data_IF_683308741895
#
_entry.id   IF_683308741895
#
_cell.length_a   1.000
_cell.length_b   1.000
_cell.length_c   1.000
_cell.angle_alpha   90.00
_cell.angle_beta   90.00
_cell.angle_gamma   90.00
#
_symmetry.space_group_name_H-M   'P 1'
#
loop_
_entity.id
_entity.type
_entity.pdbx_description
1 polymer ?
#
# COMPACT_ATOMS: atom_id res chain seq x y z
N UNK A 1 19.58 -2.18 10.48
CA UNK A 1 18.49 -1.08 10.09
C UNK A 1 19.14 0.18 9.96
N UNK A 2 18.75 0.61 9.05
CA UNK A 2 19.58 2.16 8.23
C UNK A 2 18.18 3.31 9.54
N UNK A 3 18.97 4.80 9.53
CA UNK A 3 18.65 5.63 10.53
C UNK A 3 16.76 5.98 9.79
N UNK A 4 16.65 5.69 8.57
CA UNK A 4 15.60 6.23 8.00
C UNK A 4 14.45 4.74 8.55
N UNK A 5 14.50 3.99 8.17
CA UNK A 5 13.68 2.61 8.96
C UNK A 5 13.42 2.68 10.71
N UNK A 6 15.00 3.46 10.98
CA UNK A 6 14.78 3.23 12.62
C UNK A 6 13.45 4.83 12.82
N UNK A 7 13.38 5.85 12.40
CA UNK A 7 12.60 7.10 12.59
C UNK A 7 10.94 6.24 11.91
N UNK A 8 11.39 5.81 11.11
CA UNK A 8 9.87 5.39 10.62
C UNK A 8 8.91 4.37 11.68
N UNK A 9 9.78 3.53 12.02
CA UNK A 9 9.73 2.38 13.16
C UNK A 9 9.33 2.97 14.20
N UNK A 10 9.91 3.96 14.69
CA UNK A 10 9.53 4.54 15.95
C UNK A 10 8.17 5.54 16.12
N UNK A 11 8.52 5.76 14.46
CA UNK A 11 6.82 6.64 14.66
C UNK A 11 5.63 5.77 14.77
N UNK A 12 5.57 4.88 13.87
CA UNK A 12 4.32 4.02 13.78
C UNK A 12 4.45 2.77 15.25
N UNK A 13 5.47 2.87 15.71
CA UNK A 13 5.58 2.02 17.34
C UNK A 13 4.44 3.25 18.50
N UNK A 14 4.26 4.35 18.07
CA UNK A 14 3.85 5.69 18.70
C UNK A 14 2.01 5.39 18.59
N UNK A 15 2.15 5.12 17.15
CA UNK A 15 0.50 5.39 16.63
C UNK A 15 0.63 4.23 15.42
N UNK A 16 0.02 3.13 15.93
CA UNK A 16 -0.07 2.24 14.92
C UNK A 16 -0.93 2.24 13.95
N UNK A 17 -0.78 2.22 12.61
CA UNK A 17 -1.93 2.36 11.36
C UNK A 17 -1.92 1.14 9.90
N UNK A 18 -3.26 1.52 9.81
CA UNK A 18 -4.68 1.92 10.53
C UNK A 18 -5.19 1.22 11.36
N UNK A 19 -5.75 2.31 12.44
CA UNK A 19 -6.21 1.61 13.58
C UNK A 19 -7.83 1.02 13.47
N UNK A 20 -7.82 -0.47 14.58
CA UNK A 20 -9.55 -0.96 14.58
C UNK A 20 -10.52 0.07 14.93
N UNK A 21 -11.26 0.02 14.72
CA UNK A 21 -12.87 0.13 15.84
C UNK A 21 -12.77 -0.76 16.58
N UNK A 22 -13.48 -0.22 17.99
CA UNK A 22 -13.17 -0.86 19.03
C UNK A 22 -13.97 -1.93 18.75
N UNK A 23 -14.74 -2.37 18.50
CA UNK A 23 -16.01 -3.70 18.09
C UNK A 23 -16.17 -3.75 16.88
N UNK A 24 -14.78 -3.84 16.14
CA UNK A 24 -14.51 -4.52 14.70
C UNK A 24 -15.14 -5.94 14.81
N UNK A 25 -15.38 -6.32 13.72
CA UNK A 25 -15.65 -7.59 13.27
C UNK A 25 -15.05 -7.94 12.21
N UNK A 26 -14.81 -9.19 11.45
CA UNK A 26 -14.32 -9.72 10.03
C UNK A 26 -15.29 -9.01 8.84
N UNK A 27 -16.79 -9.57 8.89
CA UNK A 27 -17.89 -9.23 8.67
C UNK A 27 -17.05 -7.08 8.12
N UNK A 28 -17.29 -6.49 8.92
CA UNK A 28 -17.02 -5.01 8.93
C UNK A 28 -16.13 -4.65 8.05
N UNK A 29 -15.00 -5.46 8.32
CA UNK A 29 -13.68 -5.43 7.81
C UNK A 29 -13.66 -5.47 7.00
N UNK A 30 -14.47 -6.65 6.18
CA UNK A 30 -14.44 -7.24 4.20
C UNK A 30 -15.55 -6.40 4.05
N UNK A 31 -16.41 -5.53 4.39
CA UNK A 31 -17.34 -4.72 4.10
C UNK A 31 -16.60 -3.32 3.99
N UNK A 32 -15.94 -2.95 4.50
CA UNK A 32 -15.18 -1.80 4.37
C UNK A 32 -13.83 -1.90 3.36
N UNK A 33 -13.38 -3.01 3.13
CA UNK A 33 -12.65 -3.32 2.06
C UNK A 33 -13.19 -3.37 0.85
N UNK A 34 -13.94 -3.82 0.74
CA UNK A 34 -14.97 -4.38 -0.66
C UNK A 34 -15.50 -3.07 -0.86
N UNK A 35 -15.93 -1.80 -0.16
CA UNK A 35 -15.78 -0.28 -0.64
C UNK A 35 -14.66 0.15 -1.80
N UNK A 36 -13.48 -0.23 -1.17
CA UNK A 36 -12.74 0.30 -1.94
C UNK A 36 -12.56 -1.09 -3.31
N UNK A 37 -12.77 -0.15 -4.55
CA UNK A 37 -12.34 -0.88 -6.22
C UNK A 37 -11.46 -1.58 -6.39
N UNK A 38 -10.22 -1.13 -5.83
CA UNK A 38 -8.72 -1.48 -6.07
C UNK A 38 -8.65 -3.12 -4.85
N UNK A 39 -8.75 -3.17 -3.78
CA UNK A 39 -8.97 -4.25 -3.10
C UNK A 39 -9.98 -5.02 -3.25
N UNK A 40 -10.59 -4.75 -3.99
CA UNK A 40 -12.24 -6.14 -4.46
C UNK A 40 -11.71 -6.81 -5.94
N UNK A 41 -11.05 -6.02 -6.30
CA UNK A 41 -10.30 -6.19 -8.07
C UNK A 41 -9.06 -6.72 -7.24
N UNK A 42 -8.43 -6.80 -6.43
CA UNK A 42 -7.40 -7.53 -6.06
C UNK A 42 -7.69 -9.02 -5.78
N UNK A 43 -8.47 -8.79 -4.62
CA UNK A 43 -9.43 -10.36 -4.17
C UNK A 43 -9.82 -10.84 -5.25
N UNK A 44 -10.19 -10.34 -6.63
CA UNK A 44 -10.99 -11.50 -7.05
C UNK A 44 -10.06 -12.16 -8.02
N UNK A 45 -8.90 -11.39 -8.52
CA UNK A 45 -7.46 -12.04 -9.08
C UNK A 45 -7.23 -12.96 -8.41
N UNK A 46 -6.31 -12.86 -7.22
CA UNK A 46 -5.59 -13.85 -6.17
C UNK A 46 -6.68 -15.49 -6.44
N UNK A 47 -6.21 -16.20 -6.62
CA UNK A 47 -6.69 -17.76 -6.35
C UNK A 47 -6.95 -18.00 -5.14
N UNK A 48 -7.57 -18.62 -5.21
CA UNK A 48 -8.27 -19.07 -3.83
C UNK A 48 -7.06 -20.36 -3.03
N UNK A 49 -6.54 -20.85 -3.49
CA UNK A 49 -5.11 -21.29 -2.56
C UNK A 49 -3.40 -20.70 -2.76
N UNK A 50 -3.82 -19.56 -3.37
CA UNK A 50 -2.60 -18.60 -3.35
C UNK A 50 -1.76 -18.62 -2.02
N UNK A 51 -0.67 -18.29 -2.01
CA UNK A 51 0.27 -17.63 -0.60
C UNK A 51 0.82 -16.46 -1.23
N UNK A 52 0.06 -15.30 -0.28
CA UNK A 52 0.29 -13.97 -0.11
C UNK A 52 1.04 -13.38 1.06
N UNK A 53 1.95 -12.37 0.18
CA UNK A 53 2.64 -11.93 1.18
C UNK A 53 2.40 -10.54 1.54
N UNK A 54 2.25 -9.81 2.44
CA UNK A 54 1.80 -8.06 2.49
C UNK A 54 2.98 -7.50 3.04
N UNK A 55 3.98 -7.16 2.41
CA UNK A 55 5.32 -6.69 2.58
C UNK A 55 4.95 -4.74 3.50
N UNK A 56 4.77 -4.49 4.67
CA UNK A 56 4.75 -3.66 5.46
C UNK A 56 3.27 -3.58 5.53
N UNK A 57 2.78 -4.37 6.00
CA UNK A 57 1.03 -5.02 6.16
C UNK A 57 0.81 -3.70 7.87
N UNK A 58 1.24 -3.15 8.64
CA UNK A 58 1.19 -2.47 9.62
C UNK A 58 0.55 -3.36 10.35
N UNK A 59 -1.02 -2.83 10.54
CA UNK A 59 -1.80 -3.55 11.47
C UNK A 59 -3.01 -4.82 10.44
N UNK A 60 -2.20 -5.29 9.63
CA UNK A 60 -2.69 -6.51 8.74
C UNK A 60 -4.34 -6.38 8.38
N UNK A 61 -4.88 -5.32 8.04
CA UNK A 61 -6.19 -5.33 7.54
C UNK A 61 -6.55 -5.46 6.35
N UNK A 62 -5.62 -5.82 5.01
CA UNK A 62 -5.20 -6.27 3.78
C UNK A 62 -5.15 -7.62 4.11
N UNK A 63 -3.93 -8.34 4.82
CA UNK A 63 -3.78 -9.54 4.74
C UNK A 63 -5.50 -10.15 5.73
N UNK A 64 -5.71 -10.06 6.55
CA UNK A 64 -7.14 -10.25 7.66
C UNK A 64 -8.46 -10.44 6.26
N UNK A 65 -8.19 -9.35 5.17
CA UNK A 65 -9.13 -9.04 3.97
C UNK A 65 -8.61 -10.35 3.13
N UNK A 66 -7.70 -10.46 2.63
CA UNK A 66 -7.35 -11.40 1.75
C UNK A 66 -7.11 -12.71 2.05
N UNK A 67 -7.43 -13.24 3.62
CA UNK A 67 -7.66 -14.14 3.94
C UNK A 67 -8.77 -14.86 4.05
N UNK A 68 -9.31 -15.41 3.06
CA UNK A 68 -10.35 -16.01 2.18
C UNK A 68 -10.29 -17.66 1.99
N UNK A 69 -10.48 -18.43 1.59
CA UNK A 69 -11.10 -19.67 1.42
C UNK A 69 -9.01 -20.33 1.84
N UNK A 70 -8.74 -21.04 1.03
CA UNK A 70 -7.79 -21.62 1.26
C UNK A 70 -6.30 -21.02 0.70
N UNK A 71 -6.58 -19.52 0.61
CA UNK A 71 -5.22 -18.85 0.78
C UNK A 71 -4.36 -18.79 2.23
N UNK A 72 -2.68 -18.91 2.04
CA UNK A 72 -2.12 -18.74 2.99
C UNK A 72 -1.74 -17.19 3.17
N UNK A 73 -1.67 -16.59 4.10
CA UNK A 73 -1.34 -15.08 4.37
C UNK A 73 -0.35 -14.51 5.22
N UNK A 74 0.83 -14.31 4.95
CA UNK A 74 1.82 -13.87 5.41
C UNK A 74 2.26 -12.30 5.47
N UNK A 75 1.68 -11.55 6.56
CA UNK A 75 2.14 -9.77 6.92
C UNK A 75 3.48 -10.02 7.24
N UNK A 76 4.06 -8.88 6.68
CA UNK A 76 6.03 -8.67 7.29
C UNK A 76 5.65 -7.14 7.52
N UNK A 77 6.44 -6.97 8.85
CA UNK A 77 6.17 -5.09 9.18
C UNK A 77 7.82 -4.93 9.93
N UNK A 78 8.35 -3.94 10.23
CA UNK A 78 9.01 -3.63 11.05
C UNK A 78 8.72 -2.99 12.58
N UNK A 79 7.15 -3.03 12.82
CA UNK A 79 6.55 -2.30 13.70
C UNK A 79 5.80 -3.58 14.26
N UNK A 80 6.88 -3.49 16.01
CA UNK A 80 5.92 -4.77 16.69
C UNK A 80 4.49 -4.48 17.15
N UNK A 81 4.28 -2.76 17.23
CA UNK A 81 2.92 -2.68 17.97
C UNK A 81 1.80 -2.44 17.02
N UNK A 82 2.19 -2.41 15.34
CA UNK A 82 1.37 -2.73 14.48
C UNK A 82 1.02 -4.34 14.53
N UNK A 83 1.94 -5.00 14.54
CA UNK A 83 1.91 -6.64 14.45
C UNK A 83 1.39 -7.09 15.66
N UNK A 84 1.36 -6.85 16.82
CA UNK A 84 0.66 -6.98 18.06
C UNK A 84 -1.21 -7.33 17.81
N UNK A 85 -1.33 -5.52 17.03
CA UNK A 85 -2.71 -5.24 16.54
C UNK A 85 -3.25 -6.70 15.70
N UNK A 86 -2.46 -6.78 14.60
CA UNK A 86 -2.98 -7.81 13.52
C UNK A 86 -3.01 -8.90 13.91
N UNK A 87 -2.12 -9.56 14.97
CA UNK A 87 -2.32 -10.84 15.28
C UNK A 87 -3.90 -11.03 16.31
N UNK A 88 -4.04 -9.97 17.03
CA UNK A 88 -4.98 -10.34 18.10
C UNK A 88 -6.42 -9.99 17.38
N UNK A 89 -6.48 -9.23 16.16
CA UNK A 89 -7.33 -9.33 15.29
C UNK A 89 -7.60 -10.58 14.66
N UNK A 90 -6.46 -11.10 13.96
CA UNK A 90 -6.03 -12.72 12.78
C UNK A 90 -7.48 -13.59 13.79
N UNK A 91 -6.81 -13.30 15.53
CA UNK A 91 -7.18 -14.37 16.64
C UNK A 91 -8.57 -14.19 16.99
N UNK A 92 -9.26 -13.01 17.16
CA UNK A 92 -10.45 -12.89 17.10
C UNK A 92 -11.36 -13.02 16.00
N UNK A 93 -10.78 -12.89 14.85
CA UNK A 93 -11.33 -13.47 13.53
C UNK A 93 -11.48 -14.81 13.19
N UNK A 94 -10.78 -15.56 14.09
CA UNK A 94 -10.54 -17.43 13.77
C UNK A 94 -9.80 -17.22 12.28
N UNK A 95 -8.97 -16.36 12.11
CA UNK A 95 -8.29 -16.61 10.51
C UNK A 95 -6.50 -17.49 11.13
N UNK A 96 -7.05 -18.77 11.09
CA UNK A 96 -5.49 -19.42 10.92
C UNK A 96 -4.74 -20.45 10.56
N UNK A 97 -4.85 -19.59 8.96
CA UNK A 97 -4.03 -19.39 7.88
C UNK A 97 -3.42 -17.54 8.11
N UNK A 98 -3.26 -17.13 8.54
CA UNK A 98 -2.46 -15.71 8.86
C UNK A 98 -1.55 -15.70 10.13
N UNK A 99 -0.30 -15.22 9.30
CA UNK A 99 0.87 -15.06 10.18
C UNK A 99 1.44 -13.77 9.99
N UNK A 100 1.72 -13.06 11.03
CA UNK A 100 2.46 -12.21 10.91
C UNK A 100 4.07 -11.99 11.85
N UNK A 101 5.12 -11.74 10.94
CA UNK A 101 6.58 -11.92 11.11
C UNK A 101 6.91 -9.87 11.20
N UNK A 102 7.88 -9.90 12.56
CA UNK A 102 8.35 -8.72 12.53
C UNK A 102 10.30 -8.41 11.96
N UNK A 103 10.28 -7.74 10.72
CA UNK A 103 11.07 -8.01 10.27
C UNK A 103 11.18 -6.64 9.44
N UNK A 104 12.91 -5.91 9.36
CA UNK A 104 13.47 -4.83 8.48
C UNK A 104 13.11 -5.72 6.65
N UNK A 105 12.22 -4.88 5.65
CA UNK A 105 12.01 -4.87 4.47
C UNK A 105 13.19 -5.26 3.79
N UNK A 106 14.35 -5.10 4.48
CA UNK A 106 15.87 -5.09 3.54
C UNK A 106 16.26 -6.44 3.99
N UNK A 107 15.51 -7.05 4.76
CA UNK A 107 15.71 -8.42 5.11
C UNK A 107 14.53 -9.42 5.43
N UNK A 108 13.98 -9.46 4.91
CA UNK A 108 11.96 -9.70 4.88
C UNK A 108 12.26 -10.81 5.83
N UNK A 109 13.13 -11.79 6.08
CA UNK A 109 12.84 -12.92 7.13
C UNK A 109 12.25 -13.93 6.53
N UNK A 110 11.44 -14.06 5.56
CA UNK A 110 10.57 -14.70 4.87
C UNK A 110 11.13 -15.46 3.55
N UNK A 111 10.97 -16.38 2.99
CA UNK A 111 11.62 -17.18 2.01
C UNK A 111 11.58 -16.15 0.63
N UNK A 112 12.35 -16.40 0.12
CA UNK A 112 12.52 -15.38 -1.52
C UNK A 112 12.02 -17.10 -2.46
N UNK A 113 10.89 -16.49 -3.43
CA UNK A 113 10.54 -17.25 -4.74
C UNK A 113 9.19 -18.19 -3.82
N UNK A 114 8.77 -17.64 -2.52
CA UNK A 114 8.14 -18.58 -2.32
C UNK A 114 6.72 -18.32 -2.44
N UNK A 115 5.87 -17.02 -2.87
CA UNK A 115 4.71 -16.89 -2.68
C UNK A 115 4.22 -16.52 -4.42
N UNK A 116 2.66 -16.49 -4.27
CA UNK A 116 1.94 -16.87 -5.53
C UNK A 116 1.61 -14.97 -5.90
N UNK A 117 1.49 -14.31 -4.67
CA UNK A 117 1.23 -13.10 -4.96
C UNK A 117 2.25 -12.61 -3.67
N UNK A 118 2.94 -11.45 -4.22
CA UNK A 118 3.52 -10.20 -3.36
C UNK A 118 3.17 -8.84 -3.07
N UNK A 119 2.64 -8.22 -2.46
CA UNK A 119 1.93 -6.75 -2.02
C UNK A 119 2.50 -6.16 -1.51
N UNK A 120 2.63 -4.69 -1.23
CA UNK A 120 3.23 -4.03 -0.67
C UNK A 120 2.72 -2.43 -1.05
N UNK A 121 2.48 -1.86 -0.34
CA UNK A 121 1.32 -1.04 -0.39
C UNK A 121 1.26 0.24 0.75
N UNK A 122 1.57 1.43 0.31
CA UNK A 122 2.14 2.74 1.56
C UNK A 122 3.35 2.41 1.77
N UNK A 123 4.43 1.31 1.29
CA UNK A 123 5.79 1.30 2.44
C UNK A 123 6.46 1.36 1.74
N UNK A 124 6.67 1.25 0.46
CA UNK A 124 8.33 2.27 -0.16
C UNK A 124 9.12 3.21 -0.45
N UNK A 125 7.93 4.20 -0.59
CA UNK A 125 7.86 5.59 -0.77
C UNK A 125 8.45 6.34 0.73
N UNK A 126 8.60 5.44 2.01
CA UNK A 126 8.82 5.35 2.90
C UNK A 126 10.19 4.97 3.28
N UNK A 127 11.06 4.26 2.70
CA UNK A 127 12.19 3.77 3.11
C UNK A 127 13.26 4.68 2.70
N UNK A 128 14.20 4.58 2.65
CA UNK A 128 15.74 5.84 2.45
C UNK A 128 16.10 5.32 1.09
N UNK A 129 15.54 3.97 0.46
CA UNK A 129 15.96 4.19 -0.64
C UNK A 129 15.04 2.94 -1.80
N UNK A 130 13.72 3.68 -1.78
CA UNK A 130 12.94 2.75 -2.32
C UNK A 130 12.95 1.72 -3.91
N UNK A 131 14.14 1.78 -4.33
CA UNK A 131 14.74 1.33 -5.47
C UNK A 131 15.09 0.20 -4.95
N UNK A 132 16.13 0.05 -3.77
CA UNK A 132 16.92 -0.95 -3.79
C UNK A 132 15.55 -1.52 -2.58
N UNK A 133 14.69 -1.49 -1.85
CA UNK A 133 13.83 -1.88 -0.94
C UNK A 133 12.71 -3.13 -2.12
N UNK A 134 12.48 -2.21 -2.81
CA UNK A 134 11.79 -3.00 -4.13
C UNK A 134 12.26 -3.76 -5.12
N UNK A 135 13.42 -4.33 -5.09
CA UNK A 135 14.16 -5.40 -4.87
C UNK A 135 14.48 -6.27 -3.88
N UNK A 136 14.49 -6.50 -2.98
CA UNK A 136 14.07 -7.51 -2.08
C UNK A 136 12.66 -7.48 -1.77
N UNK A 137 11.49 -6.92 -2.06
CA UNK A 137 10.30 -6.92 -2.60
C UNK A 137 10.18 -8.67 -3.76
N UNK A 138 10.60 -7.73 -4.77
CA UNK A 138 10.65 -8.42 -6.23
C UNK A 138 11.10 -9.85 -5.42
N UNK A 139 11.86 -10.68 -4.92
CA UNK A 139 12.71 -11.42 -4.71
C UNK A 139 11.77 -12.71 -4.41
N UNK A 140 10.75 -12.30 -3.18
CA UNK A 140 9.46 -12.92 -2.83
C UNK A 140 8.74 -13.74 -3.42
N UNK A 141 8.45 -12.97 -4.82
CA UNK A 141 7.53 -13.97 -6.01
C UNK A 141 8.52 -14.75 -6.69
N UNK A 142 7.47 -16.11 -6.57
CA UNK A 142 7.72 -17.17 -7.22
C UNK A 142 8.26 -16.61 -8.63
N UNK A 143 8.78 -17.61 -9.89
CA UNK A 143 8.64 -17.20 -11.03
C UNK A 143 7.20 -17.18 -11.89
N UNK A 144 6.82 -16.58 -12.61
CA UNK A 144 5.23 -16.63 -12.83
C UNK A 144 4.08 -15.94 -11.36
N UNK A 145 5.01 -15.54 -10.41
CA UNK A 145 3.85 -15.21 -9.47
C UNK A 145 3.96 -13.53 -9.42
N UNK A 146 2.84 -12.91 -9.07
CA UNK A 146 2.23 -11.51 -9.17
C UNK A 146 3.25 -10.90 -7.84
N UNK A 147 2.99 -9.53 -8.53
CA UNK A 147 3.77 -7.87 -7.94
C UNK A 147 2.86 -6.93 -7.61
N UNK A 148 2.68 -6.45 -6.44
CA UNK A 148 1.75 -5.46 -6.55
C UNK A 148 2.00 -4.67 -5.26
N UNK A 149 2.50 -3.27 -6.29
CA UNK A 149 3.46 -1.90 -5.34
C UNK A 149 2.57 -0.79 -5.55
N UNK A 150 2.03 -0.72 -4.25
CA UNK A 150 1.23 0.75 -4.13
C UNK A 150 2.38 1.88 -3.48
N UNK A 151 2.60 3.01 -4.66
CA UNK A 151 3.96 3.83 -3.92
C UNK A 151 2.77 5.33 -4.16
N UNK A 152 3.18 6.49 -3.43
CA UNK A 152 2.95 7.87 -4.06
C UNK A 152 3.32 8.44 -5.34
N UNK A 153 1.80 8.44 -5.87
CA UNK A 153 2.65 9.42 -7.40
C UNK A 153 2.75 11.12 -7.20
N UNK A 154 3.95 11.12 -8.47
CA UNK A 154 4.65 12.27 -8.17
C UNK A 154 3.63 13.85 -8.12
N UNK A 155 2.92 13.42 -9.36
CA UNK A 155 1.60 14.51 -9.57
C UNK A 155 0.47 14.62 -8.63
N UNK A 156 -0.01 13.87 -8.37
CA UNK A 156 -1.21 13.31 -7.82
C UNK A 156 -0.86 13.94 -5.98
N UNK A 157 0.38 14.26 -4.94
CA UNK A 157 1.11 14.60 -4.20
C UNK A 157 0.82 16.03 -4.26
N UNK A 158 1.11 16.94 -5.27
CA UNK A 158 0.98 18.19 -5.47
C UNK A 158 0.40 18.89 -4.72
N UNK A 159 -1.21 18.77 -4.83
CA UNK A 159 -1.88 19.23 -3.85
C UNK A 159 -1.49 18.99 -2.36
N UNK A 160 -1.16 17.90 -1.99
CA UNK A 160 -0.67 17.58 -0.78
C UNK A 160 0.27 17.79 -0.38
N UNK A 161 1.38 18.54 -0.84
CA UNK A 161 2.63 19.42 -0.44
C UNK A 161 2.42 20.45 -0.14
N UNK A 162 1.24 21.12 -0.85
CA UNK A 162 1.11 22.10 -1.07
C UNK A 162 0.26 23.11 0.46
N UNK A 163 -0.76 22.06 0.70
CA UNK A 163 -1.35 22.12 1.89
C UNK A 163 -0.55 21.44 3.02
N UNK A 164 0.74 20.55 2.85
CA UNK A 164 1.73 20.29 4.18
C UNK A 164 2.52 21.70 4.61
N UNK A 165 2.69 22.93 3.73
CA UNK A 165 3.60 23.88 3.63
C UNK A 165 2.61 24.44 4.53
N UNK A 166 1.24 24.64 4.14
CA UNK A 166 0.23 25.46 5.09
C UNK A 166 0.14 24.85 6.45
N UNK A 167 0.15 23.47 6.50
CA UNK A 167 -0.01 23.14 7.63
C UNK A 167 1.03 23.33 8.80
N UNK A 168 2.70 23.03 8.23
CA UNK A 168 3.89 23.09 9.02
C UNK A 168 3.41 24.86 9.35
N UNK A 169 3.57 25.71 8.05
CA UNK A 169 3.51 26.85 9.01
C UNK A 169 2.60 27.19 10.14
N UNK A 170 1.26 26.68 10.10
CA UNK A 170 0.09 26.99 11.00
C UNK A 170 0.45 26.01 12.52
N UNK A 171 1.49 25.43 13.10
CA UNK A 171 1.61 24.59 13.65
C UNK A 171 0.75 23.39 13.40
N UNK A 172 -0.12 22.85 12.79
CA UNK A 172 -0.93 21.77 12.03
C UNK A 172 -1.71 22.39 12.50
N UNK A 173 -2.37 23.67 12.87
CA UNK A 173 -3.87 23.82 13.35
C UNK A 173 -4.39 23.78 11.93
N UNK A 174 -4.09 24.11 10.46
CA UNK A 174 -5.14 24.24 9.24
C UNK A 174 -3.99 23.58 8.41
N UNK A 175 -5.26 22.53 7.65
CA UNK A 175 -5.04 22.15 6.64
C UNK A 175 -6.25 22.31 5.75
N UNK A 176 -5.99 23.14 4.81
CA UNK A 176 -6.56 23.56 4.05
C UNK A 176 -7.44 22.07 2.70
N UNK A 177 -8.44 22.31 2.79
CA UNK A 177 -9.35 21.64 1.38
C UNK A 177 -8.59 20.19 1.74
N UNK A 178 -8.22 19.58 2.79
CA UNK A 178 -8.21 18.18 2.58
C UNK A 178 -9.35 17.34 2.45
N UNK A 179 -10.16 16.55 1.85
CA UNK A 179 -11.18 16.11 1.79
C UNK A 179 -11.40 15.08 2.57
N UNK A 180 -10.10 13.98 3.09
CA UNK A 180 -10.22 13.23 4.32
C UNK A 180 -11.01 13.96 5.85
N UNK A 181 -10.03 14.84 6.04
CA UNK A 181 -9.93 15.73 7.31
C UNK A 181 -11.25 16.63 7.44
N UNK A 182 -11.79 16.80 6.31
CA UNK A 182 -13.32 17.62 6.05
C UNK A 182 -14.59 16.38 6.41
N UNK A 183 -14.05 15.01 5.97
CA UNK A 183 -14.98 13.88 6.00
C UNK A 183 -15.24 13.56 6.98
N UNK A 184 -13.83 13.21 7.83
CA UNK A 184 -13.67 12.47 9.14
C UNK A 184 -13.87 13.61 10.35
N UNK A 185 -14.33 14.55 10.12
CA UNK A 185 -14.59 15.58 11.64
C UNK A 185 -15.71 15.10 12.59
N UNK A 186 -16.22 14.13 12.78
CA UNK A 186 -16.86 13.65 13.45
C UNK A 186 -15.92 11.93 13.86
N UNK A 187 -14.89 11.49 13.41
CA UNK A 187 -14.29 10.39 13.60
C UNK A 187 -12.30 11.12 14.13
N UNK A 188 -12.28 11.71 15.38
CA UNK A 188 -11.52 12.18 16.08
C UNK A 188 -9.99 11.48 15.72
N UNK A 189 -10.05 10.47 16.06
CA UNK A 189 -9.23 9.52 16.26
C UNK A 189 -8.37 8.71 14.85
N UNK A 190 -9.18 8.42 13.75
CA UNK A 190 -9.02 8.23 12.39
C UNK A 190 -8.84 9.56 11.41
N UNK A 191 -9.12 11.14 12.39
CA UNK A 191 -8.33 11.91 11.41
C UNK A 191 -7.28 12.35 12.27
N UNK A 192 -6.81 11.97 13.15
CA UNK A 192 -5.43 12.64 13.56
C UNK A 192 -4.58 11.35 13.44
N UNK A 193 -4.71 10.15 12.88
CA UNK A 193 -3.95 8.99 12.44
C UNK A 193 -3.89 9.04 10.93
N UNK A 194 -4.68 9.88 10.15
CA UNK A 194 -4.69 10.91 8.86
C UNK A 194 -3.79 11.74 8.89
N UNK A 195 -3.88 12.84 9.79
CA UNK A 195 -2.98 13.77 9.83
C UNK A 195 -1.81 13.55 10.16
N UNK A 196 -1.68 12.35 10.82
CA UNK A 196 -0.06 12.17 11.58
C UNK A 196 0.83 11.46 10.26
N UNK A 197 -0.02 10.51 9.42
CA UNK A 197 0.28 9.72 8.43
C UNK A 197 0.75 10.72 7.20
N UNK A 198 -0.21 11.11 6.92
CA UNK A 198 0.05 12.37 5.88
C UNK A 198 0.82 13.54 5.55
N UNK A 199 0.86 14.18 6.74
CA UNK A 199 1.40 15.59 7.09
C UNK A 199 2.62 15.64 8.28
N UNK A 200 2.92 14.50 8.88
CA UNK A 200 3.58 14.55 9.97
C UNK A 200 5.02 13.29 9.49
N UNK A 201 4.89 12.81 8.58
CA UNK A 201 5.65 11.54 8.23
C UNK A 201 7.19 11.94 7.64
N UNK A 202 8.00 11.32 9.24
CA UNK A 202 9.60 11.29 8.55
C UNK A 202 9.75 11.13 7.14
N UNK A 203 9.67 10.33 6.34
CA UNK A 203 10.03 10.06 5.07
C UNK A 203 9.35 9.90 4.10
N UNK A 204 9.55 10.53 3.09
CA UNK A 204 8.57 10.29 1.85
C UNK A 204 9.06 10.34 0.49
N UNK A 205 9.22 9.49 -0.11
CA UNK A 205 9.43 9.35 -1.93
C UNK A 205 8.06 9.72 -2.61
N UNK A 206 8.55 10.36 -3.87
CA UNK A 206 7.38 10.27 -4.71
C UNK A 206 7.56 9.96 -6.16
N UNK A 207 6.87 8.93 -7.06
CA UNK A 207 6.67 8.26 -8.04
C UNK A 207 6.68 8.59 -9.01
N UNK A 208 6.49 8.57 -10.01
CA UNK A 208 6.23 7.88 -11.24
C UNK A 208 6.03 6.88 -12.00
N UNK A 209 4.62 6.59 -12.77
CA UNK A 209 4.81 5.07 -13.54
C UNK A 209 6.13 5.02 -13.68
N UNK A 210 6.58 5.72 -15.01
CA UNK A 210 7.75 5.21 -15.66
C UNK A 210 8.60 4.99 -14.79
N UNK A 211 9.05 5.35 -13.74
CA UNK A 211 9.69 4.95 -12.69
C UNK A 211 10.25 4.10 -11.95
N UNK A 212 8.67 3.10 -11.87
CA UNK A 212 8.43 2.16 -10.82
C UNK A 212 8.41 1.23 -12.21
N UNK A 213 8.14 1.12 -13.31
CA UNK A 213 8.42 0.53 -14.77
C UNK A 213 9.74 0.29 -14.99
N UNK A 214 10.77 1.17 -14.47
CA UNK A 214 12.25 1.27 -14.47
C UNK A 214 12.60 -0.18 -13.43
N UNK A 215 12.39 -0.13 -12.09
CA UNK A 215 12.23 -0.93 -10.81
C UNK A 215 11.75 -2.93 -11.43
N UNK A 216 10.68 -2.70 -12.25
CA UNK A 216 10.44 -3.64 -12.76
C UNK A 216 11.69 -4.41 -13.73
N UNK A 217 11.62 -3.86 -14.94
CA UNK A 217 12.95 -4.14 -15.34
C UNK A 217 14.07 -4.38 -14.92
N UNK A 218 14.67 -3.54 -14.21
CA UNK A 218 15.49 -3.86 -13.34
C UNK A 218 15.74 -5.41 -12.52
N UNK A 219 14.42 -5.93 -12.12
CA UNK A 219 14.62 -6.91 -11.51
C UNK A 219 13.51 -8.14 -12.12
N UNK A 220 14.43 -7.88 -12.94
CA UNK A 220 13.05 -9.31 -13.92
C UNK A 220 11.46 -9.40 -13.72
N UNK A 221 10.94 -8.15 -13.90
CA UNK A 221 9.56 -8.30 -13.31
C UNK A 221 8.92 -7.50 -15.00
N UNK A 222 8.01 -8.26 -15.72
CA UNK A 222 6.93 -8.18 -16.78
C UNK A 222 6.20 -6.94 -16.28
N UNK A 223 6.11 -6.16 -16.48
CA UNK A 223 4.94 -4.70 -16.09
C UNK A 223 3.70 -5.59 -16.88
N UNK A 224 2.55 -5.66 -15.82
CA UNK A 224 1.19 -5.81 -16.27
C UNK A 224 -0.07 -4.58 -16.51
N UNK A 225 0.18 -3.63 -15.37
CA UNK A 225 -0.82 -2.66 -15.70
C UNK A 225 -0.65 -2.06 -14.00
N UNK A 226 -1.38 -0.32 -14.44
CA UNK A 226 -1.34 0.17 -13.53
C UNK A 226 -3.35 0.68 -12.52
N UNK A 227 -3.00 0.85 -11.59
CA UNK A 227 -4.45 1.18 -11.00
C UNK A 227 -4.36 2.54 -9.82
N UNK A 228 -5.04 3.24 -10.74
CA UNK A 228 -5.72 3.56 -11.80
C UNK A 228 -5.17 3.33 -13.16
N UNK A 229 -6.20 3.31 -14.02
CA UNK A 229 -5.42 2.95 -14.80
C UNK A 229 -4.08 4.26 -15.97
N UNK A 230 -3.12 3.93 -16.13
CA UNK A 230 -2.39 5.38 -17.18
C UNK A 230 -2.76 5.12 -18.53
N UNK A 231 -3.97 4.16 -18.96
CA UNK A 231 -4.57 4.19 -20.18
C UNK A 231 -6.03 5.10 -19.85
N UNK A 232 -6.33 6.11 -21.21
CA UNK A 232 -7.61 6.93 -21.06
C UNK A 232 -8.62 5.76 -21.22
N UNK A 233 -9.44 6.00 -20.55
CA UNK A 233 -11.10 5.53 -20.74
C UNK A 233 -10.79 3.78 -20.22
N UNK A 234 -9.59 3.20 -19.91
CA UNK A 234 -9.15 1.80 -19.49
C UNK A 234 -9.74 1.31 -17.89
N UNK A 235 -10.76 1.11 -17.74
CA UNK A 235 -11.38 0.66 -16.60
C UNK A 235 -11.08 -1.09 -16.15
N UNK A 236 -10.10 -1.43 -15.97
CA UNK A 236 -9.95 -3.00 -15.50
C UNK A 236 -10.82 -3.25 -14.53
N UNK A 237 -11.50 -4.50 -15.16
CA UNK A 237 -12.50 -5.77 -14.67
C UNK A 237 -11.08 -6.93 -14.34
N UNK A 238 -10.02 -7.27 -14.59
CA UNK A 238 -9.09 -7.72 -13.75
C UNK A 238 -7.82 -7.07 -13.60
N UNK A 239 -7.33 -7.13 -12.71
CA UNK A 239 -6.23 -6.42 -12.47
C UNK A 239 -4.20 -7.20 -12.92
N UNK A 240 -4.74 -8.49 -13.03
CA UNK A 240 -3.80 -9.60 -13.41
C UNK A 240 -3.68 -9.48 -15.08
N UNK A 241 -4.49 -9.10 -15.67
CA UNK A 241 -4.50 -9.10 -17.31
C UNK A 241 -3.67 -7.67 -17.53
N UNK A 242 -2.69 -7.74 -18.62
CA UNK A 242 -2.46 -7.14 -19.63
C UNK A 242 -2.75 -5.64 -19.76
N UNK A 243 -2.81 -4.03 -19.39
CA UNK A 243 -3.11 -3.17 -19.68
C UNK A 243 -2.71 -3.18 -21.94
N UNK A 244 -3.80 -2.63 -22.27
CA UNK A 244 -3.94 -2.04 -23.57
C UNK A 244 -2.59 -0.87 -23.33
N UNK A 245 -2.26 -1.21 -24.74
CA UNK A 245 -0.81 -0.21 -25.41
C UNK A 245 -1.12 1.04 -25.26
N UNK A 246 -0.55 1.72 -24.74
CA UNK A 246 -0.42 3.47 -24.64
C UNK A 246 0.43 4.06 -25.57
N UNK A 247 0.06 5.24 -25.70
CA UNK A 247 1.19 6.54 -25.65
C UNK A 247 2.16 6.82 -24.84
N UNK A 248 3.26 7.07 -24.72
CA UNK A 248 3.49 7.55 -22.96
C UNK A 248 3.79 9.14 -23.21
N UNK A 249 2.86 10.08 -23.79
CA UNK A 249 2.19 11.29 -23.93
C UNK A 249 0.77 10.76 -23.02
N UNK A 250 -0.17 10.04 -23.30
CA UNK A 250 -1.40 9.57 -22.46
C UNK A 250 -1.20 9.30 -21.42
N UNK A 251 -0.06 8.49 -20.72
CA UNK A 251 0.12 7.71 -19.64
C UNK A 251 1.11 9.01 -18.38
N UNK A 252 1.42 10.41 -18.92
CA UNK A 252 1.87 11.69 -18.62
C UNK A 252 0.62 12.25 -18.17
N UNK A 253 -0.44 12.50 -19.26
CA UNK A 253 -1.85 12.72 -18.99
C UNK A 253 -2.51 12.23 -17.72
N UNK A 254 -2.49 11.22 -17.94
CA UNK A 254 -3.58 10.23 -17.16
C UNK A 254 -3.26 10.95 -15.58
N UNK A 255 -1.72 10.73 -15.32
CA UNK A 255 -0.97 10.79 -14.02
C UNK A 255 -1.17 12.44 -13.69
N UNK A 256 -1.33 13.27 -14.43
CA UNK A 256 -1.50 14.48 -14.20
C UNK A 256 -3.51 14.50 -13.77
N UNK A 257 -3.98 13.98 -14.74
CA UNK A 257 -5.41 13.85 -14.00
C UNK A 257 -5.59 13.45 -12.29
N UNK A 258 -4.42 12.50 -12.40
CA UNK A 258 -4.39 11.59 -10.48
C UNK A 258 -4.67 12.75 -9.79
N UNK A 259 -4.08 14.07 -9.97
CA UNK A 259 -4.52 15.19 -8.75
C UNK A 259 -5.85 15.37 -8.20
N UNK A 260 -6.70 15.24 -9.21
CA UNK A 260 -8.13 15.15 -8.98
C UNK A 260 -8.69 13.92 -8.44
N UNK A 261 -8.20 13.08 -8.65
CA UNK A 261 -9.08 12.12 -8.61
C UNK A 261 -8.18 10.57 -7.31
N UNK A 262 -6.75 11.18 -6.90
CA UNK A 262 -6.36 10.12 -6.11
C UNK A 262 -6.42 10.73 -4.80
N UNK A 263 -6.89 12.06 -4.80
CA UNK A 263 -6.67 12.89 -3.09
C UNK A 263 -7.10 12.44 -1.65
N UNK A 264 -7.87 11.46 -1.83
CA UNK A 264 -8.96 10.50 -0.80
C UNK A 264 -7.58 9.36 -0.63
N UNK A 265 -7.08 8.80 -1.91
CA UNK A 265 -6.00 7.46 -1.64
C UNK A 265 -4.53 8.67 -1.07
N UNK A 266 -4.90 9.62 -0.77
CA UNK A 266 -3.06 10.40 -0.27
C UNK A 266 -2.63 10.44 -1.82
N UNK A 267 -2.73 9.88 -2.63
CA UNK A 267 -2.03 10.13 -4.23
C UNK A 267 -1.40 9.32 -4.20
N UNK A 268 -1.77 7.74 -3.89
CA UNK A 268 -1.08 6.50 -4.11
C UNK A 268 -2.21 5.93 -5.57
N UNK A 269 -1.05 5.37 -5.99
CA UNK A 269 -1.27 4.59 -6.83
C UNK A 269 -0.37 3.04 -7.52
N UNK A 270 -1.20 2.27 -7.85
CA UNK A 270 -0.60 0.86 -7.65
C UNK A 270 0.14 0.39 -9.28
N UNK A 271 1.17 -0.34 -9.03
CA UNK A 271 1.60 -0.79 -10.25
C UNK A 271 1.61 -2.78 -10.08
N UNK A 272 1.03 -3.34 -11.20
CA UNK A 272 1.23 -4.43 -10.74
C UNK A 272 2.21 -5.01 -12.27
N UNK A 273 3.13 -6.20 -11.88
CA UNK A 273 3.78 -7.02 -12.94
C UNK A 273 3.87 -8.36 -12.34
N UNK A 274 4.57 -8.95 -13.30
CA UNK A 274 4.82 -11.00 -13.48
C UNK A 274 6.36 -10.94 -12.82
N UNK A 275 6.69 -12.07 -12.28
CA UNK A 275 8.31 -12.10 -12.14
C UNK A 275 8.32 -13.17 -13.36
N UNK A 276 9.40 -12.71 -14.09
CA UNK A 276 9.87 -14.15 -14.94
C UNK A 276 10.78 -15.02 -14.61
#
# INVERSE_FOLDING_TARGET
MDAATDRVRRFYERAPFPGYPPRDSLAALRARAERNPFARLLDRAIADEARIVDVGCGTGQMCLYLARGHRQVVGVDVTRASLALASEAARRFDLDRVRFVETDLRHPGVRAGAFDVVYSAGVLHHTADPRASFAQVARLARTGGTIVVGVYNAFARIPQRLRRIVARASGYRVVPFDPVLRDRTHEPQRREAWLRDQYCHPEEHRHTVAEVQRWFRDNEVEYVRTYPSAVLDDEPDDLFAPAPDNWRIEGWLAQIAWMRTLGREGGLFFTVGRRR
#
